data_IF_155424752883
#
_entry.id   IF_155424752883
#
_cell.length_a   1.000
_cell.length_b   1.000
_cell.length_c   1.000
_cell.angle_alpha   90.00
_cell.angle_beta   90.00
_cell.angle_gamma   90.00
#
_symmetry.space_group_name_H-M   'P 1'
#
loop_
_entity.id
_entity.type
_entity.pdbx_description
1 polymer ?
#
# COMPACT_ATOMS: atom_id res chain seq x y z
N UNK A 1 9.74 6.65 -16.11
CA UNK A 1 10.33 4.81 -15.43
C UNK A 1 8.92 4.37 -15.94
N UNK A 2 7.69 4.69 -15.56
CA UNK A 2 6.83 3.68 -16.38
C UNK A 2 6.87 3.52 -17.96
N UNK A 3 7.11 4.55 -18.78
CA UNK A 3 7.32 4.25 -20.20
C UNK A 3 8.62 3.63 -20.26
N UNK A 4 9.43 3.89 -19.70
CA UNK A 4 10.66 2.71 -20.32
C UNK A 4 10.84 1.44 -19.71
N UNK A 5 9.50 1.00 -18.36
CA UNK A 5 9.51 -0.34 -17.87
C UNK A 5 8.12 -0.89 -18.60
N UNK A 6 7.31 -0.39 -19.88
CA UNK A 6 6.86 -0.67 -20.76
C UNK A 6 6.97 -1.77 -21.46
N UNK A 7 8.16 -1.72 -22.45
CA UNK A 7 8.55 -2.66 -23.45
C UNK A 7 9.63 -3.31 -22.66
N UNK A 8 9.91 -3.86 -21.29
CA UNK A 8 11.19 -4.11 -20.65
C UNK A 8 10.99 -4.88 -19.49
N UNK A 9 9.59 -4.84 -19.24
CA UNK A 9 8.64 -5.90 -18.07
C UNK A 9 7.17 -6.52 -18.36
N UNK A 10 6.98 -7.51 -18.11
CA UNK A 10 5.97 -8.16 -18.29
C UNK A 10 4.67 -8.12 -17.31
N UNK A 11 5.25 -7.81 -15.89
CA UNK A 11 4.70 -7.75 -14.80
C UNK A 11 5.29 -6.32 -13.79
N UNK A 12 4.75 -5.85 -13.54
CA UNK A 12 5.35 -4.75 -12.50
C UNK A 12 3.69 -4.88 -11.01
N UNK A 13 4.73 -5.10 -10.23
CA UNK A 13 4.20 -4.68 -8.71
C UNK A 13 4.55 -3.99 -8.17
N UNK A 14 3.92 -3.08 -7.45
CA UNK A 14 3.76 -1.86 -6.43
C UNK A 14 3.11 -2.38 -5.32
N UNK A 15 4.01 -1.76 -4.39
CA UNK A 15 4.23 -2.75 -3.31
C UNK A 15 3.53 -1.53 -1.72
N UNK A 16 2.87 -0.60 -2.45
CA UNK A 16 2.29 0.28 -1.28
C UNK A 16 2.09 1.67 -1.65
N UNK A 17 2.31 2.04 -1.02
CA UNK A 17 2.58 4.06 -0.54
C UNK A 17 2.58 4.83 -1.98
N UNK A 18 1.91 4.04 -3.20
CA UNK A 18 1.78 4.71 -4.28
C UNK A 18 1.42 6.48 -4.18
N UNK A 19 0.83 6.81 -2.89
CA UNK A 19 0.13 8.09 -3.03
C UNK A 19 0.51 8.18 -1.40
N UNK A 20 1.24 9.83 -1.11
CA UNK A 20 1.19 10.25 0.07
C UNK A 20 0.03 10.01 0.83
N UNK A 21 -1.17 10.06 0.49
CA UNK A 21 -2.67 9.96 1.44
C UNK A 21 -3.59 9.77 0.03
N UNK A 22 -4.52 8.84 0.46
CA UNK A 22 -5.39 8.48 -0.16
C UNK A 22 -6.63 8.43 0.63
N UNK A 23 -8.03 9.23 0.26
CA UNK A 23 -9.05 9.17 1.42
C UNK A 23 -10.13 8.61 0.53
N UNK A 24 -10.25 7.80 -0.75
CA UNK A 24 -11.55 7.45 -1.12
C UNK A 24 -11.16 7.31 -2.63
N UNK A 25 -11.77 6.68 -3.44
CA UNK A 25 -12.02 6.89 -4.72
C UNK A 25 -12.75 7.86 -5.70
N UNK A 26 -13.36 8.51 -4.97
CA UNK A 26 -14.44 9.44 -5.13
C UNK A 26 -13.67 10.46 -4.74
N UNK A 27 -12.08 11.02 -4.52
CA UNK A 27 -11.94 12.50 -3.93
C UNK A 27 -10.97 12.49 -5.60
N UNK A 28 -11.58 13.63 -6.27
CA UNK A 28 -11.42 14.23 -7.88
C UNK A 28 -9.97 15.33 -7.77
N UNK A 29 -9.04 14.88 -7.13
CA UNK A 29 -7.75 16.16 -7.33
C UNK A 29 -7.38 15.91 -8.13
N UNK A 30 -7.63 16.89 -9.31
CA UNK A 30 -6.95 16.78 -10.73
C UNK A 30 -5.32 15.85 -10.69
N UNK A 31 -4.10 15.70 -10.02
CA UNK A 31 -2.83 15.09 -9.98
C UNK A 31 -3.60 13.44 -10.06
N UNK A 32 -4.93 13.26 -8.98
CA UNK A 32 -5.08 11.63 -9.49
C UNK A 32 -5.45 11.35 -10.42
N UNK A 33 -6.68 12.33 -11.08
CA UNK A 33 -6.55 12.30 -12.73
C UNK A 33 -5.34 11.93 -13.51
N UNK A 34 -4.33 12.92 -13.56
CA UNK A 34 -3.46 12.36 -14.37
C UNK A 34 -2.66 10.87 -13.97
N UNK A 35 -2.54 10.59 -13.33
CA UNK A 35 -2.10 9.43 -12.76
C UNK A 35 -2.38 8.61 -13.21
N UNK A 36 -4.55 8.32 -12.70
CA UNK A 36 -4.75 7.13 -12.99
C UNK A 36 -5.09 7.07 -15.13
N UNK A 37 -5.03 8.20 -15.55
CA UNK A 37 -4.93 8.28 -17.06
C UNK A 37 -3.36 7.63 -17.34
N UNK A 38 -2.15 8.26 -16.75
CA UNK A 38 -0.72 7.61 -17.04
C UNK A 38 -1.03 5.95 -17.13
N UNK A 39 -1.43 5.66 -15.61
CA UNK A 39 -1.02 3.88 -15.16
C UNK A 39 -2.54 3.64 -16.39
N UNK A 40 -3.69 3.55 -16.70
CA UNK A 40 -4.41 3.16 -17.75
C UNK A 40 -4.16 2.76 -19.12
N UNK A 41 -3.02 4.29 -19.82
CA UNK A 41 -2.12 4.21 -20.79
C UNK A 41 -1.02 3.01 -20.59
N UNK A 42 -0.70 2.89 -19.28
CA UNK A 42 0.99 1.99 -19.14
C UNK A 42 -0.35 0.22 -19.11
N UNK A 43 -1.08 0.33 -18.72
CA UNK A 43 -1.73 -1.15 -18.62
C UNK A 43 -2.51 -1.20 -19.89
N UNK A 44 -2.80 -0.18 -20.58
CA UNK A 44 -3.49 -0.62 -21.92
C UNK A 44 -2.42 -1.22 -22.73
N UNK A 45 -2.77 -2.45 -23.52
CA UNK A 45 -1.61 -3.29 -24.12
C UNK A 45 0.10 -3.39 -23.24
N UNK A 46 0.00 -2.99 -22.25
CA UNK A 46 1.29 -2.95 -21.44
C UNK A 46 1.28 -4.11 -20.52
N UNK A 47 2.23 -4.51 -19.83
CA UNK A 47 2.41 -4.71 -18.64
C UNK A 47 1.42 -5.45 -17.57
N UNK A 48 1.41 -6.44 -17.21
CA UNK A 48 0.13 -6.88 -16.38
C UNK A 48 0.57 -6.16 -15.13
N UNK A 49 -0.45 -4.53 -14.45
CA UNK A 49 0.22 -4.21 -13.50
C UNK A 49 -0.86 -4.74 -11.98
N UNK A 50 -0.50 -5.15 -10.83
CA UNK A 50 -0.82 -5.09 -9.44
C UNK A 50 -0.26 -4.30 -8.73
N UNK A 51 -0.69 -3.85 -7.82
CA UNK A 51 -1.20 -3.04 -6.47
C UNK A 51 -1.50 -3.59 -5.46
N UNK A 52 -0.91 -3.69 -4.05
CA UNK A 52 -0.73 -4.06 -2.85
C UNK A 52 -1.02 -2.55 -2.08
N UNK A 53 -1.66 -2.85 -1.06
CA UNK A 53 -1.78 -1.48 -0.48
C UNK A 53 -0.69 -1.39 0.57
N UNK A 54 -0.62 0.07 0.67
CA UNK A 54 0.24 0.81 2.14
C UNK A 54 -0.18 1.21 2.71
N UNK A 55 0.25 1.60 3.86
CA UNK A 55 -0.41 2.33 4.90
C UNK A 55 -0.74 4.01 4.92
N UNK A 56 -0.48 4.51 3.69
CA UNK A 56 -0.73 5.74 3.47
C UNK A 56 -2.53 5.82 2.06
N UNK A 57 -2.09 4.25 1.42
CA UNK A 57 -3.11 4.34 0.09
C UNK A 57 -4.40 2.97 0.41
N UNK A 58 -4.56 2.61 1.68
CA UNK A 58 -4.95 1.44 2.30
C UNK A 58 -6.67 1.52 1.52
N UNK A 59 -7.18 2.38 1.20
CA UNK A 59 -8.69 2.88 0.88
C UNK A 59 -8.64 3.22 -0.70
N UNK A 60 -7.71 2.58 -1.52
CA UNK A 60 -7.43 2.26 -2.64
C UNK A 60 -8.39 1.22 -3.01
N UNK A 61 -9.31 1.67 -4.03
CA UNK A 61 -10.69 0.49 -4.14
C UNK A 61 -10.81 0.18 -5.68
N UNK A 62 -11.90 -0.99 -5.98
CA UNK A 62 -12.38 -1.37 -6.95
C UNK A 62 -12.45 -0.20 -8.04
N UNK A 63 -12.76 1.19 -7.60
CA UNK A 63 -13.04 1.94 -9.00
C UNK A 63 -11.71 2.64 -9.08
N UNK A 64 -10.83 2.64 -8.41
CA UNK A 64 -9.34 3.15 -9.02
C UNK A 64 -8.84 2.24 -9.97
N UNK A 65 -8.56 0.78 -9.52
CA UNK A 65 -8.54 -0.51 -10.10
C UNK A 65 -8.96 -0.62 -11.54
N UNK A 66 -10.32 -0.24 -11.50
CA UNK A 66 -10.70 -0.70 -12.84
C UNK A 66 -10.82 0.88 -14.25
N UNK A 67 -10.56 1.55 -13.16
CA UNK A 67 -10.35 3.12 -13.96
C UNK A 67 -8.71 3.30 -14.64
N UNK A 68 -7.75 2.12 -14.00
CA UNK A 68 -6.49 2.44 -14.05
C UNK A 68 -6.11 1.07 -14.88
N UNK A 69 -6.93 -0.09 -14.62
CA UNK A 69 -6.55 -1.86 -15.33
C UNK A 69 -5.35 -2.31 -14.02
N UNK A 70 -5.35 -2.12 -13.12
CA UNK A 70 -4.37 -2.42 -12.19
C UNK A 70 -5.13 -3.34 -11.53
N UNK A 71 -4.74 -4.67 -10.98
CA UNK A 71 -5.26 -5.86 -9.99
C UNK A 71 -4.76 -5.48 -8.66
N UNK A 72 -5.93 -5.40 -7.20
CA UNK A 72 -5.65 -5.14 -6.06
C UNK A 72 -5.09 -6.47 -5.56
N UNK A 73 -3.67 -6.73 -4.57
CA UNK A 73 -3.28 -8.17 -4.01
C UNK A 73 -3.56 -7.78 -2.88
N UNK A 74 -3.96 -9.05 -2.05
CA UNK A 74 -3.63 -9.39 -0.48
C UNK A 74 -2.07 -8.66 -0.10
N UNK A 75 -2.30 -8.68 1.44
CA UNK A 75 -0.64 -8.61 1.60
C UNK A 75 -0.95 -9.65 2.56
N UNK A 76 -0.11 -10.51 3.00
CA UNK A 76 1.39 -10.81 1.70
C UNK A 76 0.24 -11.63 0.85
N UNK A 77 1.25 -11.21 -0.55
CA UNK A 77 1.03 -12.11 -1.53
C UNK A 77 2.12 -13.55 -1.93
N UNK A 78 1.78 -14.26 -1.93
CA UNK A 78 2.90 -15.24 -3.02
C UNK A 78 2.23 -15.54 -4.25
N UNK A 79 3.70 -15.67 -4.87
CA UNK A 79 3.95 -16.55 -6.32
C UNK A 79 4.69 -17.13 -6.53
N UNK A 80 4.11 -17.89 -7.60
CA UNK A 80 5.71 -18.84 -8.26
C UNK A 80 6.54 -18.06 -9.62
N UNK A 81 8.02 -18.06 -9.34
CA UNK A 81 8.32 -17.43 -10.52
C UNK A 81 9.48 -18.33 -10.84
N UNK A 82 9.59 -19.29 -12.04
CA UNK A 82 11.24 -20.23 -12.25
C UNK A 82 10.65 -21.03 -11.36
N UNK A 83 9.84 -21.71 -10.40
CA UNK A 83 9.92 -22.68 -9.14
C UNK A 83 10.87 -22.26 -8.42
N UNK A 84 11.07 -21.23 -7.63
CA UNK A 84 11.19 -20.11 -6.93
C UNK A 84 9.84 -19.63 -6.08
N UNK A 85 9.16 -20.03 -4.79
CA UNK A 85 8.61 -18.88 -3.99
C UNK A 85 8.88 -17.77 -3.88
N UNK A 86 8.15 -16.66 -4.61
CA UNK A 86 8.43 -15.08 -4.30
C UNK A 86 7.18 -14.76 -3.35
N UNK A 87 7.31 -14.12 -1.97
CA UNK A 87 6.50 -13.34 -1.28
C UNK A 87 6.87 -12.01 -1.34
N UNK A 88 5.48 -11.67 -1.68
CA UNK A 88 5.63 -9.73 -1.80
C UNK A 88 4.45 -9.08 -0.41
N UNK A 89 5.08 -8.41 -0.04
CA UNK A 89 4.39 -7.68 1.55
C UNK A 89 5.09 -6.08 1.17
N UNK A 90 3.76 -5.06 1.72
CA UNK A 90 3.80 -3.74 1.84
C UNK A 90 5.11 -3.37 3.04
N UNK A 91 5.14 -4.29 3.86
CA UNK A 91 6.06 -4.61 4.87
C UNK A 91 5.79 -3.98 6.44
N UNK A 92 5.07 -2.97 6.45
CA UNK A 92 4.39 -1.82 7.44
C UNK A 92 4.18 -3.12 8.43
N UNK A 93 3.33 -4.50 8.05
CA UNK A 93 2.64 -4.88 9.18
C UNK A 93 4.50 -5.81 10.03
N UNK A 94 5.37 -5.42 9.53
CA UNK A 94 6.46 -6.18 10.16
C UNK A 94 7.01 -5.32 11.68
N UNK A 95 6.62 -4.12 11.27
CA UNK A 95 7.32 -2.88 12.10
C UNK A 95 6.44 -2.90 13.82
N UNK A 96 6.78 -4.36 14.11
CA UNK A 96 6.41 -4.52 15.47
C UNK A 96 6.52 -3.69 16.51
N UNK A 97 7.54 -3.21 16.71
CA UNK A 97 8.09 -2.26 17.89
C UNK A 97 7.14 -1.08 18.36
N UNK A 98 6.35 -0.74 17.12
CA UNK A 98 5.95 0.73 17.09
C UNK A 98 4.29 -0.07 17.26
N UNK A 99 4.28 -0.01 18.99
CA UNK A 99 2.87 -0.96 19.05
C UNK A 99 2.07 0.31 19.06
N UNK A 100 1.72 1.67 19.04
CA UNK A 100 0.66 2.72 18.41
C UNK A 100 0.40 2.66 17.32
N UNK A 101 1.41 2.48 16.69
CA UNK A 101 1.26 2.37 15.47
C UNK A 101 0.52 0.73 15.01
N UNK A 102 1.19 -0.24 15.17
CA UNK A 102 0.04 -1.67 14.87
C UNK A 102 -1.60 -1.69 15.75
N UNK A 103 -1.55 -0.52 16.30
CA UNK A 103 -2.61 -0.33 17.29
C UNK A 103 -3.71 0.81 15.92
N UNK A 104 -3.09 1.36 15.76
CA UNK A 104 -3.76 2.16 14.32
C UNK A 104 -4.31 1.57 13.47
N UNK A 105 -2.81 1.06 13.16
CA UNK A 105 -3.30 -0.15 11.33
C UNK A 105 -4.32 -1.16 12.01
N UNK A 106 -4.24 -1.76 13.05
CA UNK A 106 -5.01 -2.72 13.15
C UNK A 106 -7.10 -2.60 12.80
N UNK A 107 -7.20 -0.64 13.54
CA UNK A 107 -8.21 0.03 13.92
C UNK A 107 -8.69 0.59 12.45
N UNK A 108 -7.66 1.19 11.74
CA UNK A 108 -7.84 1.61 10.37
C UNK A 108 -8.20 0.42 9.41
N UNK A 109 -7.61 -0.64 9.19
CA UNK A 109 -7.97 -1.66 8.26
C UNK A 109 -9.15 -2.90 8.88
N UNK A 110 -9.80 -1.98 9.50
CA UNK A 110 -10.91 -2.60 9.63
C UNK A 110 -12.45 -2.27 8.96
N UNK A 111 -13.09 -3.42 8.29
CA UNK A 111 -14.06 -3.20 7.51
C UNK A 111 -15.48 -1.64 8.10
N UNK A 112 -15.31 -2.18 9.46
CA UNK A 112 -16.26 -1.30 9.90
C UNK A 112 -15.82 0.32 10.53
N UNK A 113 -14.48 0.81 10.43
CA UNK A 113 -14.00 1.87 10.18
C UNK A 113 -14.09 2.20 8.90
N UNK A 114 -13.11 1.51 7.53
CA UNK A 114 -13.50 1.86 6.04
C UNK A 114 -14.77 2.17 6.15
N UNK A 115 -15.55 1.68 6.44
CA UNK A 115 -16.93 2.18 5.30
C UNK A 115 -17.48 3.34 6.10
N UNK A 116 -17.79 3.68 7.71
CA UNK A 116 -17.93 4.65 8.45
C UNK A 116 -16.76 6.06 7.84
N UNK A 117 -15.55 5.93 7.79
CA UNK A 117 -14.84 6.98 6.88
C UNK A 117 -15.42 7.36 5.71
N UNK A 118 -15.55 6.04 4.83
CA UNK A 118 -15.95 6.81 3.03
C UNK A 118 -17.46 6.91 3.15
N UNK A 119 -17.93 6.85 4.49
CA UNK A 119 -19.19 7.50 4.39
C UNK A 119 -19.12 8.84 4.68
N UNK A 120 -17.92 9.46 5.15
CA UNK A 120 -18.05 10.73 5.34
C UNK A 120 -17.68 12.09 4.10
N UNK A 121 -18.73 12.67 4.28
CA UNK A 121 -18.12 13.94 3.19
C UNK A 121 -16.40 13.85 2.94
N UNK A 122 -16.00 14.38 1.64
CA UNK A 122 -14.61 14.71 1.31
C UNK A 122 -13.99 15.49 2.03
N UNK A 123 -14.20 16.61 2.36
CA UNK A 123 -13.83 18.23 3.14
C UNK A 123 -13.31 17.30 4.39
N UNK A 124 -14.74 16.46 5.22
CA UNK A 124 -14.43 15.79 6.63
C UNK A 124 -13.82 14.86 6.20
N UNK A 125 -13.19 14.05 5.50
CA UNK A 125 -12.48 12.88 4.99
C UNK A 125 -11.24 13.60 5.18
N UNK A 126 -10.41 14.75 4.42
CA UNK A 126 -9.54 15.64 4.40
C UNK A 126 -8.60 15.94 5.77
N UNK A 127 -9.85 16.99 6.24
CA UNK A 127 -9.48 16.93 7.63
C UNK A 127 -9.08 16.12 8.97
N UNK A 128 -9.90 14.52 8.42
CA UNK A 128 -9.67 13.96 9.23
C UNK A 128 -8.01 12.97 9.03
N UNK A 129 -7.76 12.83 7.90
CA UNK A 129 -6.80 12.68 7.18
C UNK A 129 -5.33 13.43 7.68
N UNK A 130 -5.39 15.09 7.64
CA UNK A 130 -4.54 15.78 7.90
C UNK A 130 -4.47 15.54 9.41
N UNK A 131 -5.05 15.63 10.22
CA UNK A 131 -5.08 15.55 11.60
C UNK A 131 -4.00 13.90 12.22
N UNK A 132 -4.70 12.91 11.30
CA UNK A 132 -4.00 11.83 11.60
C UNK A 132 -2.32 11.78 11.01
N UNK A 133 -2.33 12.18 9.95
CA UNK A 133 -0.79 12.78 9.32
C UNK A 133 0.16 13.50 10.70
N UNK A 134 -0.84 14.69 10.83
CA UNK A 134 0.27 15.54 11.74
C UNK A 134 0.41 14.92 13.37
N UNK A 135 -0.50 13.78 13.81
CA UNK A 135 -0.15 13.04 14.74
C UNK A 135 0.83 11.97 14.41
N UNK A 136 0.91 11.42 13.23
CA UNK A 136 2.16 10.15 13.04
C UNK A 136 3.50 11.32 12.58
N UNK A 137 3.59 12.37 12.29
CA UNK A 137 4.93 12.70 11.85
C UNK A 137 5.23 13.21 13.67
N UNK A 138 4.46 13.90 14.35
CA UNK A 138 4.62 14.25 15.58
C UNK A 138 5.12 12.97 16.66
N UNK A 139 4.27 11.94 16.54
CA UNK A 139 4.82 10.26 16.93
C UNK A 139 6.09 10.08 16.66
N UNK A 140 6.58 9.97 15.18
CA UNK A 140 7.48 9.14 14.68
C UNK A 140 8.90 10.43 14.69
N UNK A 141 8.67 11.69 14.91
CA UNK A 141 9.70 12.71 15.30
C UNK A 141 10.33 12.44 16.79
N UNK A 142 8.81 11.89 17.45
CA UNK A 142 9.87 11.34 18.85
C UNK A 142 10.93 9.85 19.11
N UNK A 143 10.47 9.04 18.03
CA UNK A 143 10.57 7.60 17.75
C UNK A 143 12.45 7.43 17.34
N UNK A 144 13.37 6.52 17.96
CA UNK A 144 14.06 5.93 17.31
C UNK A 144 14.18 5.77 15.99
N UNK A 145 14.97 5.55 15.00
CA UNK A 145 14.74 4.82 13.49
C UNK A 145 14.35 3.09 13.79
N UNK A 146 15.35 2.70 14.54
CA UNK A 146 14.86 1.26 15.33
C UNK A 146 13.87 1.06 15.59
N UNK A 147 12.84 1.53 16.09
CA UNK A 147 11.13 1.45 16.74
C UNK A 147 10.16 1.27 15.15
N UNK A 148 10.62 2.63 14.30
CA UNK A 148 9.41 2.31 12.94
C UNK A 148 9.96 2.05 12.22
N UNK A 149 11.53 1.15 12.20
CA UNK A 149 11.99 -0.29 11.04
C UNK A 149 11.05 -1.51 11.12
N UNK A 150 11.39 -2.36 10.25
CA UNK A 150 11.00 -3.59 10.93
C UNK A 150 11.49 -4.29 11.96
N UNK A 151 11.10 -5.04 12.25
CA UNK A 151 11.48 -5.47 14.37
C UNK A 151 12.41 -7.44 12.86
N UNK A 152 13.35 -7.41 13.19
CA UNK A 152 14.00 -8.84 12.46
C UNK A 152 13.54 -9.58 13.22
N UNK A 153 13.25 -10.21 14.17
CA UNK A 153 12.30 -11.38 14.97
C UNK A 153 10.84 -10.94 14.29
N UNK A 154 9.94 -10.62 13.87
CA UNK A 154 9.06 -10.73 13.04
C UNK A 154 9.37 -10.96 11.72
N UNK A 155 10.20 -10.26 11.02
CA UNK A 155 10.90 -10.80 9.51
C UNK A 155 11.04 -12.24 10.07
N UNK A 156 12.00 -12.98 10.82
CA UNK A 156 12.14 -13.96 10.69
C UNK A 156 10.74 -15.07 10.85
N UNK A 157 10.25 -14.44 12.04
CA UNK A 157 8.83 -15.39 12.46
C UNK A 157 7.86 -15.68 10.78
N UNK A 158 7.80 -13.95 10.22
CA UNK A 158 7.28 -14.12 8.92
C UNK A 158 7.97 -15.38 8.11
N UNK A 159 9.03 -14.83 7.47
CA UNK A 159 10.14 -16.59 6.62
C UNK A 159 9.83 -17.98 7.08
N UNK A 160 9.56 -17.57 8.59
CA UNK A 160 9.35 -19.12 8.99
C UNK A 160 7.67 -18.98 8.23
N UNK A 161 7.36 -19.03 8.59
CA UNK A 161 5.83 -19.01 8.58
C UNK A 161 5.40 -19.49 7.06
N UNK A 162 5.85 -18.49 6.06
CA UNK A 162 5.82 -18.66 4.68
C UNK A 162 6.81 -19.16 3.45
N UNK A 163 7.95 -19.65 3.98
CA UNK A 163 8.64 -20.13 3.23
C UNK A 163 9.14 -20.20 1.94
N UNK A 164 9.45 -18.76 2.12
CA UNK A 164 9.80 -18.06 0.81
C UNK A 164 10.99 -18.40 0.27
N UNK A 165 11.58 -18.80 -0.93
CA UNK A 165 13.06 -18.24 -1.51
C UNK A 165 13.48 -16.96 -2.06
N UNK A 166 12.31 -16.13 -1.91
CA UNK A 166 12.78 -14.76 -1.91
C UNK A 166 11.58 -14.11 -1.62
N UNK A 167 12.32 -13.28 -0.23
CA UNK A 167 10.98 -12.45 0.55
C UNK A 167 11.20 -10.86 0.09
N UNK A 168 10.62 -9.98 -0.78
CA UNK A 168 10.24 -8.66 -1.08
C UNK A 168 9.34 -7.65 0.02
N UNK A 169 9.53 -6.70 0.16
CA UNK A 169 8.59 -5.76 0.77
C UNK A 169 9.26 -4.40 0.81
N UNK A 170 8.30 -3.38 1.12
CA UNK A 170 8.28 -2.12 0.59
C UNK A 170 8.61 -1.17 2.18
N UNK A 171 7.85 -0.03 2.69
CA UNK A 171 7.98 0.28 3.50
C UNK A 171 9.50 0.81 4.08
#
# INVERSE_FOLDING_TARGET
FLEESKEACTHLFILGDLFETWIGDDDDLPLYGEIKETLLSFTTNGPKTFFMHGNRDFLIGETFANETGITILPDPYVLDINNQKVVLSHGDLLCTDDTDYMNFRNEVHTEKWQSSFLQKDIDERKQIAASLRDDSEEATSKKSDTVTDVNAQAVENFINKHQPDLFIHGH
#
